data_IF_495207084078
#
_entry.id   IF_495207084078
#
_cell.length_a   1.000
_cell.length_b   1.000
_cell.length_c   1.000
_cell.angle_alpha   90.00
_cell.angle_beta   90.00
_cell.angle_gamma   90.00
#
_symmetry.space_group_name_H-M   'P 1'
#
loop_
_entity.id
_entity.type
_entity.pdbx_description
1 polymer ?
#
# COMPACT_ATOMS: atom_id res chain seq x y z
N UNK A 1 -13.54 -8.51 2.94
CA UNK A 1 -12.77 -8.30 4.26
C UNK A 1 -12.77 -7.17 4.59
N UNK A 2 -12.64 -6.58 5.84
CA UNK A 2 -12.47 -5.31 6.02
C UNK A 2 -11.25 -4.80 6.01
N UNK A 3 -10.87 -3.40 5.54
CA UNK A 3 -9.76 -3.13 5.51
C UNK A 3 -8.93 -3.26 6.75
N UNK A 4 -7.48 -3.46 6.85
CA UNK A 4 -6.78 -3.65 7.84
C UNK A 4 -6.58 -2.34 8.41
N UNK A 5 -5.87 -2.33 9.93
CA UNK A 5 -5.55 -1.04 10.21
C UNK A 5 -4.03 -0.87 10.09
N UNK A 6 -4.17 0.07 8.95
CA UNK A 6 -2.32 1.07 8.36
C UNK A 6 -1.77 1.37 9.27
N UNK A 7 -2.28 1.69 10.27
CA UNK A 7 -1.31 1.88 11.87
C UNK A 7 -0.93 0.44 12.60
N UNK A 8 -1.49 -0.29 12.37
CA UNK A 8 -0.78 -1.85 13.29
C UNK A 8 0.63 -1.64 12.62
N UNK A 9 1.37 -2.04 13.31
CA UNK A 9 2.83 -2.91 13.15
C UNK A 9 2.96 -4.09 13.08
N UNK A 10 2.08 -4.42 13.08
CA UNK A 10 2.23 -6.07 12.47
C UNK A 10 1.79 -6.39 11.24
N UNK A 11 0.63 -5.77 11.27
CA UNK A 11 0.31 -5.96 9.77
C UNK A 11 0.77 -5.16 9.07
N UNK A 12 1.62 -3.76 9.06
CA UNK A 12 2.31 -3.05 8.62
C UNK A 12 3.84 -2.79 8.68
N UNK A 13 4.64 -3.89 9.38
CA UNK A 13 6.00 -3.78 10.21
C UNK A 13 6.69 -2.49 9.10
N UNK A 14 7.37 -1.74 9.92
CA UNK A 14 8.69 -1.05 9.42
C UNK A 14 9.79 -2.02 8.65
N UNK A 15 10.79 -1.47 8.19
CA UNK A 15 11.58 -2.13 7.19
C UNK A 15 12.58 -2.47 8.24
N UNK A 16 12.68 -1.92 9.62
CA UNK A 16 13.55 -2.51 10.95
C UNK A 16 13.13 -3.85 11.34
N UNK A 17 11.72 -4.24 11.52
CA UNK A 17 10.85 -5.00 12.27
C UNK A 17 10.26 -6.66 10.66
N UNK A 18 10.77 -6.19 9.39
CA UNK A 18 10.44 -7.49 8.47
C UNK A 18 10.99 -8.60 9.15
N UNK A 19 10.35 -9.57 9.05
CA UNK A 19 11.17 -10.99 9.11
C UNK A 19 12.65 -10.59 8.43
N UNK A 20 13.40 -11.74 8.49
CA UNK A 20 14.82 -12.07 7.83
C UNK A 20 14.36 -13.59 6.99
N UNK A 21 14.92 -13.83 6.41
CA UNK A 21 15.04 -15.18 5.58
C UNK A 21 15.61 -16.17 6.76
N UNK A 22 15.73 -16.22 8.12
CA UNK A 22 15.94 -17.06 9.02
C UNK A 22 14.90 -17.17 10.01
N UNK A 23 14.28 -16.64 10.12
CA UNK A 23 13.07 -16.29 10.66
C UNK A 23 11.58 -17.00 10.24
N UNK A 24 11.63 -18.16 11.24
CA UNK A 24 10.49 -19.09 10.86
C UNK A 24 9.25 -18.44 10.32
N UNK A 25 8.72 -19.69 8.76
CA UNK A 25 7.68 -18.48 8.20
C UNK A 25 6.65 -19.03 9.11
N UNK A 26 6.12 -17.78 9.80
CA UNK A 26 4.70 -17.85 10.68
C UNK A 26 3.36 -18.70 9.99
N UNK A 27 3.14 -18.75 8.97
CA UNK A 27 2.41 -19.45 8.13
C UNK A 27 2.81 -21.37 8.15
N UNK A 28 3.97 -21.65 8.97
CA UNK A 28 4.45 -23.04 9.32
C UNK A 28 2.81 -23.42 10.24
N UNK A 29 3.55 -25.09 10.25
CA UNK A 29 1.47 -25.04 11.42
C UNK A 29 1.90 -25.20 12.74
N UNK A 30 3.56 -24.73 13.19
CA UNK A 30 3.42 -24.66 15.18
C UNK A 30 3.69 -22.74 14.49
N UNK A 31 3.72 -22.19 13.76
CA UNK A 31 3.66 -20.23 13.98
C UNK A 31 2.24 -20.06 14.27
N UNK A 32 2.10 -19.34 15.20
CA UNK A 32 0.61 -18.73 15.46
C UNK A 32 0.55 -17.69 15.11
N UNK A 33 0.50 -17.07 14.23
CA UNK A 33 -0.58 -16.16 12.95
C UNK A 33 -0.63 -16.23 11.50
N UNK A 34 -1.87 -16.80 11.49
CA UNK A 34 -2.38 -16.73 10.03
C UNK A 34 -3.02 -15.19 9.39
N UNK A 35 -2.51 -14.42 10.05
CA UNK A 35 -2.83 -13.03 9.50
C UNK A 35 -1.60 -12.62 8.52
N UNK A 36 -1.84 -12.47 7.34
CA UNK A 36 -0.93 -11.32 6.62
C UNK A 36 -0.50 -10.22 6.52
N UNK A 37 0.97 -9.32 6.62
CA UNK A 37 1.87 -8.51 6.93
C UNK A 37 1.86 -7.84 5.21
N UNK A 38 1.94 -6.99 5.31
CA UNK A 38 2.46 -5.86 4.25
C UNK A 38 3.63 -4.94 4.18
N UNK A 39 4.62 -5.01 3.92
CA UNK A 39 5.66 -3.65 3.94
C UNK A 39 4.59 -2.46 2.82
N UNK A 40 4.44 -1.31 3.73
CA UNK A 40 4.19 -0.22 2.89
C UNK A 40 5.42 0.87 3.06
N UNK A 41 6.10 0.87 1.82
CA UNK A 41 7.16 2.03 1.57
C UNK A 41 6.75 3.15 0.46
N UNK A 42 7.36 4.24 0.63
CA UNK A 42 7.33 5.17 -0.59
C UNK A 42 8.89 5.72 -1.64
N UNK A 43 8.16 4.90 -2.77
CA UNK A 43 9.17 4.74 -3.85
C UNK A 43 9.71 6.44 -3.69
N UNK A 44 11.11 6.43 -3.77
CA UNK A 44 12.00 7.70 -3.93
C UNK A 44 12.95 7.56 -5.31
N UNK A 45 13.29 7.05 -5.63
CA UNK A 45 14.31 6.28 -6.47
C UNK A 45 14.32 5.23 -7.39
N UNK A 46 14.30 4.97 -8.93
CA UNK A 46 14.77 3.84 -9.59
C UNK A 46 15.97 4.06 -9.60
N UNK A 47 16.88 2.74 -9.15
CA UNK A 47 18.39 2.83 -9.26
C UNK A 47 18.30 1.41 -9.64
N UNK A 48 17.79 1.41 -10.66
CA UNK A 48 17.90 -0.19 -11.79
C UNK A 48 19.00 0.06 -12.45
N UNK A 49 20.24 -0.76 -12.47
CA UNK A 49 21.21 -1.01 -13.14
C UNK A 49 21.63 -2.24 -13.95
N UNK A 50 21.34 -3.59 -13.06
CA UNK A 50 21.60 -4.61 -13.40
C UNK A 50 20.35 -5.85 -12.89
N UNK A 51 19.51 -4.99 -12.19
CA UNK A 51 18.39 -5.76 -11.75
C UNK A 51 17.16 -4.89 -10.90
N UNK A 52 15.82 -4.84 -11.66
CA UNK A 52 15.11 -3.87 -11.10
C UNK A 52 15.17 -3.49 -10.07
N UNK A 53 15.53 -2.56 -9.37
CA UNK A 53 15.63 -1.44 -7.59
C UNK A 53 15.64 -0.56 -7.83
N UNK A 54 14.47 -0.15 -6.62
CA UNK A 54 13.79 0.75 -6.30
C UNK A 54 14.21 1.28 -4.41
N UNK A 55 14.89 2.52 -4.66
CA UNK A 55 14.99 3.20 -3.25
C UNK A 55 13.33 3.46 -2.49
N UNK A 56 13.39 3.18 -1.10
CA UNK A 56 12.27 3.00 -0.65
C UNK A 56 12.27 4.02 0.54
N UNK A 57 11.63 4.42 1.34
CA UNK A 57 11.17 5.03 3.01
C UNK A 57 10.17 4.12 3.41
N UNK A 58 10.52 3.56 4.18
CA UNK A 58 9.10 2.93 5.43
C UNK A 58 8.44 4.51 5.84
N UNK A 59 7.44 3.77 6.66
CA UNK A 59 6.45 4.69 7.90
C UNK A 59 7.54 5.48 8.94
N UNK A 60 8.74 4.87 9.06
CA UNK A 60 9.46 5.66 10.09
C UNK A 60 10.64 6.26 8.94
N UNK A 61 10.25 6.52 7.98
CA UNK A 61 11.78 6.69 7.32
C UNK A 61 12.74 6.79 7.34
N UNK A 62 12.97 5.30 7.24
CA UNK A 62 13.92 4.58 7.35
C UNK A 62 14.39 3.72 5.92
N UNK A 63 15.51 4.07 5.46
CA UNK A 63 15.52 4.47 3.54
C UNK A 63 16.34 2.97 3.81
N UNK A 64 15.58 2.00 2.68
CA UNK A 64 16.10 0.77 2.16
C UNK A 64 16.00 0.64 0.66
N UNK A 65 16.30 0.29 -0.15
CA UNK A 65 16.18 -1.35 -1.33
C UNK A 65 15.69 -2.28 -1.76
N UNK A 66 14.75 -1.64 -2.12
CA UNK A 66 13.74 -2.92 -3.14
C UNK A 66 14.43 -3.57 -3.99
N UNK A 67 14.72 -4.92 -3.75
CA UNK A 67 15.35 -5.42 -5.02
C UNK A 67 14.39 -6.59 -5.98
N UNK A 68 14.58 -6.66 -6.98
CA UNK A 68 13.46 -7.91 -7.50
C UNK A 68 14.71 -8.94 -8.14
N UNK A 69 15.10 -9.67 -6.78
CA UNK A 69 15.72 -10.93 -7.52
C UNK A 69 15.91 -11.84 -8.36
N UNK A 70 16.44 -12.69 -9.25
CA UNK A 70 16.45 -13.48 -10.16
C UNK A 70 15.65 -12.74 -11.31
N UNK A 71 15.77 -11.82 -11.83
CA UNK A 71 15.51 -10.69 -12.65
C UNK A 71 16.42 -10.02 -12.99
N UNK A 72 16.85 -10.62 -14.92
CA UNK A 72 17.45 -8.81 -15.12
C UNK A 72 16.56 -7.60 -15.20
N UNK A 73 17.28 -6.69 -15.81
CA UNK A 73 17.48 -5.07 -16.13
C UNK A 73 16.16 -4.98 -16.12
N UNK A 74 15.66 -5.61 -17.34
CA UNK A 74 14.09 -5.24 -18.31
C UNK A 74 13.35 -6.44 -17.95
N UNK A 75 13.52 -7.18 -16.78
CA UNK A 75 12.82 -8.48 -16.75
C UNK A 75 11.41 -7.82 -15.80
N UNK A 76 11.14 -6.98 -15.60
CA UNK A 76 10.00 -6.34 -14.77
C UNK A 76 9.65 -5.10 -15.30
N UNK A 77 8.50 -5.02 -15.86
CA UNK A 77 8.25 -3.23 -16.11
C UNK A 77 7.81 -2.76 -15.06
N UNK A 78 8.19 -2.45 -13.94
CA UNK A 78 8.23 -1.23 -12.94
C UNK A 78 7.08 0.14 -13.23
N UNK A 79 7.01 0.51 -14.25
CA UNK A 79 6.10 1.30 -14.66
C UNK A 79 4.93 1.26 -14.93
N UNK A 80 4.86 -0.07 -15.39
CA UNK A 80 3.18 -1.11 -15.97
C UNK A 80 2.80 -1.49 -14.48
N UNK A 81 3.66 -1.95 -13.39
CA UNK A 81 2.77 -1.57 -12.14
C UNK A 81 2.72 -0.66 -10.91
N UNK A 82 2.84 0.29 -11.99
CA UNK A 82 2.84 1.76 -11.13
C UNK A 82 3.84 1.97 -10.13
N UNK A 83 4.70 0.93 -10.02
CA UNK A 83 6.21 1.60 -8.93
C UNK A 83 6.63 2.74 -9.41
N UNK A 84 7.28 3.80 -9.22
CA UNK A 84 7.63 4.96 -9.45
C UNK A 84 7.39 6.11 -8.47
N UNK A 85 8.31 6.76 -8.70
CA UNK A 85 8.79 7.83 -7.60
C UNK A 85 7.29 8.58 -7.20
N UNK A 86 7.29 8.44 -5.46
CA UNK A 86 5.99 9.01 -5.19
C UNK A 86 5.14 8.43 -4.81
N UNK A 87 5.33 7.18 -5.23
CA UNK A 87 4.02 5.85 -5.21
C UNK A 87 4.49 5.47 -4.22
N UNK A 88 3.43 4.92 -3.41
CA UNK A 88 3.44 3.68 -2.22
C UNK A 88 3.53 2.05 -2.64
N UNK A 89 4.76 2.01 -2.73
CA UNK A 89 4.90 0.63 -2.96
C UNK A 89 4.23 -0.50 -1.52
N UNK A 90 3.29 -1.80 -2.25
CA UNK A 90 2.83 -2.26 -0.98
C UNK A 90 3.98 -4.03 -2.02
N UNK A 91 4.58 -4.72 -0.57
CA UNK A 91 4.88 -5.63 -1.00
C UNK A 91 4.53 -6.99 0.47
N UNK A 92 3.53 -7.71 -0.13
CA UNK A 92 2.87 -8.61 1.09
C UNK A 92 4.08 -9.61 1.18
N UNK A 93 3.94 -9.89 2.47
CA UNK A 93 4.85 -11.12 3.10
C UNK A 93 6.46 -10.58 3.20
N UNK A 94 6.72 -9.30 3.08
CA UNK A 94 7.91 -8.93 3.21
C UNK A 94 8.93 -9.80 4.14
N UNK A 95 10.64 -9.69 3.04
CA UNK A 95 11.43 -9.90 4.42
C UNK A 95 12.83 -9.29 3.99
N UNK A 96 13.33 -8.67 4.72
CA UNK A 96 14.81 -7.81 5.17
C UNK A 96 16.06 -9.30 5.11
N UNK A 97 17.04 -8.52 4.47
CA UNK A 97 17.82 -8.20 4.89
C UNK A 97 18.75 -7.51 5.38
N UNK A 98 19.04 -8.03 6.71
CA UNK A 98 19.80 -6.56 7.78
C UNK A 98 20.43 -6.53 6.80
N UNK A 99 21.67 -5.09 7.47
CA UNK A 99 23.39 -4.77 6.71
C UNK A 99 24.20 -5.73 7.55
N UNK A 100 25.23 -5.97 6.81
CA UNK A 100 25.76 -7.06 6.73
C UNK A 100 26.81 -6.18 8.10
N UNK A 101 26.68 -5.03 7.84
CA UNK A 101 27.62 -4.00 8.99
C UNK A 101 27.08 -2.81 8.76
N UNK A 102 28.02 -1.49 9.86
CA UNK A 102 27.46 -0.62 10.10
C UNK A 102 27.35 0.36 8.85
N UNK A 103 28.09 0.24 8.13
CA UNK A 103 28.60 0.50 6.40
C UNK A 103 27.85 0.50 5.48
N UNK A 104 26.72 -0.48 5.81
CA UNK A 104 26.18 -0.80 4.67
C UNK A 104 24.37 -0.96 4.77
N UNK A 105 23.79 -0.71 4.14
CA UNK A 105 22.19 -0.62 4.09
C UNK A 105 21.43 -1.90 3.74
N UNK A 106 20.18 -2.59 4.53
CA UNK A 106 20.04 -3.40 4.69
C UNK A 106 18.84 -3.12 3.02
N UNK A 107 18.36 -4.27 2.76
CA UNK A 107 17.40 -4.43 1.84
C UNK A 107 16.23 -5.59 1.62
N UNK A 108 14.79 -5.12 1.03
CA UNK A 108 14.04 -6.34 1.07
C UNK A 108 14.53 -6.64 -0.21
N UNK A 109 14.23 -8.21 -0.55
CA UNK A 109 14.42 -9.26 -1.77
C UNK A 109 13.07 -9.58 -2.62
N UNK A 110 12.30 -9.69 -3.55
CA UNK A 110 11.51 -10.10 -3.75
C UNK A 110 12.02 -11.09 -5.06
N UNK A 111 11.21 -12.31 -4.66
CA UNK A 111 12.07 -13.69 -5.73
C UNK A 111 11.13 -12.93 -6.98
N UNK A 112 11.82 -13.86 -8.50
CA UNK A 112 10.84 -13.37 -9.43
C UNK A 112 9.64 -14.38 -9.44
N UNK A 113 9.35 -15.11 -8.68
CA UNK A 113 7.83 -15.83 -8.85
C UNK A 113 6.83 -14.81 -8.30
N UNK A 114 7.74 -14.45 -7.32
CA UNK A 114 6.11 -13.15 -6.19
C UNK A 114 6.41 -11.86 -6.88
N UNK A 115 7.25 -11.15 -8.12
CA UNK A 115 7.48 -10.03 -8.42
C UNK A 115 6.26 -9.84 -8.94
N UNK A 116 5.17 -10.18 -9.56
CA UNK A 116 3.83 -9.88 -10.10
C UNK A 116 2.59 -9.80 -8.59
N UNK A 117 3.18 -9.76 -7.54
CA UNK A 117 2.22 -9.74 -6.18
C UNK A 117 2.70 -8.41 -5.77
N UNK A 118 3.84 -7.86 -5.62
CA UNK A 118 3.86 -6.04 -5.72
C UNK A 118 2.92 -5.42 -6.40
N UNK A 119 1.87 -4.58 -5.48
CA UNK A 119 1.29 -3.18 -5.71
C UNK A 119 1.61 -2.00 -5.84
N UNK A 120 1.26 -1.29 -6.03
CA UNK A 120 1.39 0.14 -6.00
C UNK A 120 0.05 1.38 -6.02
N UNK A 121 0.25 2.12 -4.88
CA UNK A 121 -0.45 2.90 -4.62
C UNK A 121 -0.29 4.44 -5.25
N UNK A 122 -0.95 5.02 -5.99
CA UNK A 122 -0.35 6.29 -6.61
C UNK A 122 -0.14 7.30 -5.78
N UNK A 123 0.07 7.13 -4.25
CA UNK A 123 0.07 8.52 -3.59
C UNK A 123 1.03 8.02 -2.82
N UNK A 124 1.54 9.37 -2.21
CA UNK A 124 3.24 9.12 -0.39
C UNK A 124 2.47 8.35 0.21
N UNK A 125 3.41 7.62 0.35
CA UNK A 125 2.62 6.87 2.02
C UNK A 125 2.12 7.25 2.93
N UNK A 126 2.16 8.47 3.04
CA UNK A 126 1.21 9.44 4.33
C UNK A 126 0.35 9.84 3.82
N UNK A 127 -0.26 9.75 2.39
CA UNK A 127 -1.55 10.15 2.29
C UNK A 127 -2.33 8.73 1.87
N UNK A 128 -1.56 7.73 1.48
CA UNK A 128 -1.98 6.48 1.50
C UNK A 128 -2.48 6.03 3.17
N UNK A 129 -1.62 5.83 4.52
CA UNK A 129 -2.53 5.54 5.46
C UNK A 129 -3.43 6.92 5.79
N UNK A 130 -2.99 8.14 5.93
CA UNK A 130 -4.68 9.01 5.85
C UNK A 130 -5.79 8.27 5.01
N UNK A 131 -5.90 8.06 3.79
CA UNK A 131 -7.26 8.02 3.21
C UNK A 131 -7.03 6.50 3.64
N UNK A 132 -6.77 5.81 4.12
CA UNK A 132 -6.95 3.92 4.56
C UNK A 132 -7.69 3.87 5.85
N UNK A 133 -7.28 5.14 6.62
CA UNK A 133 -7.76 5.14 7.90
C UNK A 133 -8.98 5.59 7.67
N UNK A 134 -8.81 6.69 6.71
CA UNK A 134 -10.34 7.51 6.73
C UNK A 134 -11.03 6.71 5.96
N UNK A 135 -11.23 5.59 5.36
CA UNK A 135 -12.28 4.94 5.14
C UNK A 135 -12.43 3.91 5.81
N UNK A 136 -11.57 3.55 6.82
CA UNK A 136 -12.35 2.48 7.74
C UNK A 136 -12.55 2.94 8.94
N UNK A 137 -12.72 4.20 8.82
CA UNK A 137 -13.50 5.47 10.53
C UNK A 137 -14.62 5.33 9.56
N UNK A 138 -14.95 5.55 8.74
CA UNK A 138 -16.67 5.44 8.26
C UNK A 138 -17.07 4.24 8.67
N UNK A 139 -17.05 3.26 8.32
CA UNK A 139 -17.60 2.16 8.87
C UNK A 139 -18.46 1.28 7.82
N UNK A 140 -19.47 0.20 8.19
CA UNK A 140 -19.94 -0.05 6.98
C UNK A 140 -21.13 0.38 6.30
N UNK A 141 -21.70 1.54 7.05
CA UNK A 141 -22.75 2.53 6.35
C UNK A 141 -22.37 3.75 6.20
N UNK A 142 -21.37 4.44 5.73
CA UNK A 142 -21.44 5.46 5.59
C UNK A 142 -22.20 6.67 4.55
N UNK A 143 -22.95 7.75 5.56
CA UNK A 143 -23.19 8.95 5.34
C UNK A 143 -22.62 9.72 3.93
N UNK A 144 -23.39 9.95 3.21
CA UNK A 144 -23.10 11.26 2.17
C UNK A 144 -21.34 11.93 2.37
N UNK A 145 -20.89 11.55 1.59
CA UNK A 145 -19.20 12.31 2.18
C UNK A 145 -19.35 13.59 1.50
N UNK A 146 -20.73 14.16 0.94
CA UNK A 146 -20.86 15.66 0.91
C UNK A 146 -21.37 16.47 1.62
N UNK A 147 -22.43 15.86 2.35
CA UNK A 147 -23.03 16.66 3.76
C UNK A 147 -23.00 15.83 5.03
N UNK A 148 -22.53 14.80 5.26
CA UNK A 148 -22.68 13.62 5.86
C UNK A 148 -24.19 13.38 6.42
N UNK A 149 -25.76 13.50 5.56
CA UNK A 149 -26.66 12.61 5.61
C UNK A 149 -26.51 11.03 5.93
N UNK A 150 -26.98 9.80 6.22
CA UNK A 150 -27.17 9.10 5.69
C UNK A 150 -28.52 8.72 5.63
N UNK A 151 -29.33 10.24 5.50
CA UNK A 151 -30.84 9.76 4.43
C UNK A 151 -30.86 9.65 3.07
N UNK A 152 -32.01 8.82 2.55
CA UNK A 152 -32.26 8.93 1.07
C UNK A 152 -31.32 7.85 0.70
N UNK A 153 -31.33 7.44 -0.58
CA UNK A 153 -30.59 6.10 -1.08
C UNK A 153 -29.00 6.75 -2.12
N UNK A 154 -28.02 6.70 -0.90
CA UNK A 154 -26.57 7.11 -1.49
C UNK A 154 -26.32 6.75 -2.63
N UNK A 155 -25.57 6.59 -3.81
CA UNK A 155 -25.00 6.52 -4.74
C UNK A 155 -23.39 6.80 -4.78
N UNK A 156 -22.39 5.34 -4.83
CA UNK A 156 -21.41 5.00 -4.63
C UNK A 156 -20.64 6.25 -6.02
N UNK A 157 -19.20 6.70 -5.70
CA UNK A 157 -18.58 7.56 -6.94
C UNK A 157 -18.28 6.20 -7.58
N UNK A 158 -18.70 6.35 -8.87
CA UNK A 158 -18.08 5.14 -10.08
C UNK A 158 -16.97 4.88 -10.74
N UNK A 159 -16.03 5.81 -10.02
CA UNK A 159 -14.87 5.90 -10.40
C UNK A 159 -14.41 5.22 -9.29
N UNK A 160 -14.43 5.40 -7.82
CA UNK A 160 -13.41 4.73 -6.97
C UNK A 160 -14.51 3.69 -6.08
N UNK A 161 -15.30 3.60 -6.18
CA UNK A 161 -16.91 2.65 -4.91
C UNK A 161 -16.51 3.00 -3.86
N UNK A 162 -15.85 3.81 -2.99
CA UNK A 162 -15.13 3.65 -1.68
C UNK A 162 -16.11 4.65 -1.06
N UNK A 163 -16.57 5.73 -1.44
CA UNK A 163 -17.22 6.73 -0.68
C UNK A 163 -18.69 6.81 -1.40
N UNK A 164 -19.98 7.66 -1.09
CA UNK A 164 -21.17 7.53 -1.40
C UNK A 164 -21.62 9.32 -1.53
N UNK A 165 -22.38 9.34 -2.31
CA UNK A 165 -23.26 10.81 -2.24
C UNK A 165 -24.36 10.49 -2.37
N UNK A 166 -25.34 11.64 -1.54
CA UNK A 166 -27.00 11.72 -1.83
C UNK A 166 -27.46 12.27 -3.10
N UNK A 167 -26.68 12.70 -3.93
CA UNK A 167 -27.05 13.77 -5.15
C UNK A 167 -25.60 14.01 -5.40
N UNK A 168 -26.02 14.71 -6.78
CA UNK A 168 -25.10 14.48 -7.84
C UNK A 168 -23.98 16.31 -7.00
N UNK A 169 -24.86 17.23 -5.96
CA UNK A 169 -24.61 18.68 -6.31
C UNK A 169 -23.85 18.13 -4.70
N UNK A 170 -23.92 16.92 -3.95
CA UNK A 170 -22.91 16.42 -3.17
C UNK A 170 -21.98 15.91 -3.63
N UNK A 171 -21.76 15.20 -4.68
CA UNK A 171 -20.72 14.52 -5.58
C UNK A 171 -19.82 15.94 -6.22
N UNK A 172 -20.33 16.57 -6.32
CA UNK A 172 -19.49 18.03 -7.19
C UNK A 172 -18.62 18.31 -6.02
N UNK A 173 -19.63 18.66 -4.89
CA UNK A 173 -19.03 19.04 -3.21
C UNK A 173 -17.89 18.39 -2.80
N UNK A 174 -17.98 17.03 -2.86
CA UNK A 174 -17.19 16.76 -2.43
C UNK A 174 -15.62 16.18 -3.52
N UNK A 175 -16.07 15.96 -4.06
CA UNK A 175 -15.03 16.04 -5.55
C UNK A 175 -13.82 17.33 -5.34
N UNK A 176 -14.42 18.85 -5.55
CA UNK A 176 -14.01 20.30 -5.69
C UNK A 176 -13.39 20.51 -4.37
N UNK A 177 -13.85 20.77 -2.88
CA UNK A 177 -13.96 21.06 -1.52
C UNK A 177 -13.39 20.35 -0.79
N UNK A 178 -13.95 19.26 -0.74
CA UNK A 178 -13.66 17.69 0.15
C UNK A 178 -12.54 16.63 -0.47
N UNK A 179 -11.91 17.31 -1.24
CA UNK A 179 -10.32 16.36 -1.42
C UNK A 179 -10.38 15.21 -2.28
N UNK A 180 -11.76 14.66 -2.37
CA UNK A 180 -11.70 13.14 -2.98
C UNK A 180 -11.04 13.29 -4.55
N UNK A 181 -11.00 14.15 -5.45
CA UNK A 181 -10.39 14.24 -6.44
C UNK A 181 -8.94 13.76 -6.29
N UNK A 182 -8.24 13.99 -5.04
CA UNK A 182 -6.95 13.44 -4.88
C UNK A 182 -7.43 12.19 -4.42
N UNK A 183 -8.07 11.62 -3.72
CA UNK A 183 -8.17 10.29 -2.90
C UNK A 183 -8.70 9.68 -4.08
N UNK A 184 -9.37 9.76 -4.82
CA UNK A 184 -10.47 8.74 -6.25
C UNK A 184 -9.57 7.43 -6.29
N UNK A 185 -8.21 8.16 -6.86
CA UNK A 185 -7.64 7.18 -7.30
C UNK A 185 -6.32 6.19 -6.21
N UNK A 186 -6.82 6.74 -5.23
CA UNK A 186 -5.89 6.44 -3.92
C UNK A 186 -7.10 5.11 -3.50
N UNK A 187 -8.30 5.64 -2.87
CA UNK A 187 -9.61 4.68 -2.61
C UNK A 187 -9.24 3.92 -3.55
N UNK A 188 -9.02 4.11 -4.76
CA UNK A 188 -9.33 2.64 -6.01
C UNK A 188 -8.34 1.76 -5.36
N UNK A 189 -6.87 1.81 -5.40
CA UNK A 189 -6.11 1.45 -5.22
C UNK A 189 -6.43 0.28 -4.33
N UNK A 190 -6.40 1.07 -3.18
CA UNK A 190 -6.58 0.36 -1.72
C UNK A 190 -7.50 -0.80 -1.50
N UNK A 191 -8.63 0.21 -2.45
CA UNK A 191 -10.19 -1.41 -2.68
C UNK A 191 -9.28 -2.69 -3.55
N UNK A 192 -8.56 -2.59 -4.54
CA UNK A 192 -8.36 -3.13 -5.25
C UNK A 192 -6.93 -3.93 -5.03
N UNK A 193 -6.62 -3.55 -3.69
CA UNK A 193 -5.33 -4.46 -2.95
C UNK A 193 -6.34 -5.48 -1.59
N UNK A 194 -7.43 -4.54 -0.91
CA UNK A 194 -7.34 -5.56 0.38
C UNK A 194 -9.42 -5.38 0.14
N UNK A 195 -9.82 -4.73 -0.61
CA UNK A 195 -11.36 -4.71 -0.56
C UNK A 195 -11.80 -6.08 -1.52
N UNK A 196 -13.14 -6.39 -0.50
CA UNK A 196 -14.26 -6.99 -1.94
C UNK A 196 -14.76 -6.30 -2.71
N UNK A 197 -14.54 -6.62 -4.36
CA UNK A 197 -15.47 -5.86 -5.38
C UNK A 197 -16.67 -5.90 -5.34
#
# INVERSE_FOLDING_TARGET
MPLPPFTSPTAFPTFATLPTPQDPDPTSPDGGGDEPWYLLAEIKDDMTITKPTLVCLDRAGSPFALVFDGLERDGLDLKALGLRKGACVVVPRARRTPPKDASKRGFVSVARGTAAEVRAVPAPLRTVVEVAEGLRAQGPQPGCAGCGSAEGALARCTGCGGVRYCSKACQVKGWSEGGHKGDCKVIKAIRGIWGDE
#
